data_IF_807889983720
#
_entry.id   IF_807889983720
#
_cell.length_a   1.000
_cell.length_b   1.000
_cell.length_c   1.000
_cell.angle_alpha   90.00
_cell.angle_beta   90.00
_cell.angle_gamma   90.00
#
_symmetry.space_group_name_H-M   'P 1'
#
loop_
_entity.id
_entity.type
_entity.pdbx_description
1 polymer ?
#
# COMPACT_ATOMS: atom_id res chain seq x y z
N UNK A 1 -5.70 27.52 22.65
CA UNK A 1 -4.57 27.73 22.85
C UNK A 1 -3.58 28.87 22.51
N UNK A 2 -3.09 29.42 22.84
CA UNK A 2 -1.90 30.80 22.35
C UNK A 2 -0.82 29.97 22.34
N UNK A 3 -0.19 29.19 21.90
CA UNK A 3 1.15 28.51 21.18
C UNK A 3 2.37 29.68 21.64
N UNK A 4 3.27 29.73 21.88
CA UNK A 4 3.96 31.28 22.41
C UNK A 4 4.50 31.32 20.82
N UNK A 5 5.03 32.35 20.36
CA UNK A 5 5.73 33.09 18.99
C UNK A 5 6.29 32.56 18.51
N UNK A 6 7.66 31.91 19.47
CA UNK A 6 8.43 30.76 19.29
C UNK A 6 8.32 29.15 18.67
N UNK A 7 7.62 28.87 20.00
CA UNK A 7 6.47 27.63 19.70
C UNK A 7 6.25 27.06 18.55
N UNK A 8 5.13 28.08 18.14
CA UNK A 8 4.93 28.28 16.65
C UNK A 8 5.75 28.32 15.68
N UNK A 9 6.66 28.77 15.70
CA UNK A 9 8.03 28.86 14.50
C UNK A 9 8.83 27.21 14.61
N UNK A 10 8.80 26.75 15.24
CA UNK A 10 9.51 25.51 15.49
C UNK A 10 8.67 25.02 15.19
N UNK A 11 6.71 24.78 15.62
CA UNK A 11 5.97 23.45 14.94
C UNK A 11 6.22 23.66 13.68
N UNK A 12 5.79 24.90 13.12
CA UNK A 12 5.40 25.38 11.48
C UNK A 12 6.39 24.75 10.66
N UNK A 13 8.03 24.51 10.90
CA UNK A 13 9.15 24.20 10.43
C UNK A 13 8.93 23.00 10.08
N UNK A 14 8.82 22.34 11.66
CA UNK A 14 8.73 20.85 11.78
C UNK A 14 7.67 20.37 10.58
N UNK A 15 6.97 21.18 10.72
CA UNK A 15 5.50 20.47 10.03
C UNK A 15 5.92 20.54 8.63
N UNK A 16 6.64 21.81 7.85
CA UNK A 16 6.75 22.00 6.58
C UNK A 16 8.12 21.02 5.96
N UNK A 17 9.02 20.68 7.09
CA UNK A 17 10.42 19.43 6.82
C UNK A 17 9.86 18.45 6.68
N UNK A 18 8.74 17.73 7.65
CA UNK A 18 7.88 16.50 6.79
C UNK A 18 6.99 16.30 5.69
N UNK A 19 6.16 17.72 5.35
CA UNK A 19 5.43 17.14 4.50
C UNK A 19 6.82 17.50 2.91
N UNK A 20 7.83 18.14 3.24
CA UNK A 20 8.98 18.20 2.30
C UNK A 20 9.54 16.60 1.89
N UNK A 21 9.52 16.08 3.05
CA UNK A 21 9.89 14.46 3.14
C UNK A 21 8.69 13.12 2.71
N UNK A 22 7.41 13.65 2.01
CA UNK A 22 6.16 13.50 1.53
C UNK A 22 5.45 12.98 2.32
N UNK A 23 5.24 13.24 3.82
CA UNK A 23 4.94 12.42 4.37
C UNK A 23 2.92 13.24 4.38
N UNK A 24 2.23 12.57 4.97
CA UNK A 24 0.84 13.40 5.07
C UNK A 24 0.76 14.45 6.24
N UNK A 25 -0.16 15.50 6.49
CA UNK A 25 -0.66 16.19 8.05
C UNK A 25 -0.71 15.14 8.90
N UNK A 26 -1.32 13.88 8.52
CA UNK A 26 -1.99 12.94 9.21
C UNK A 26 -0.41 12.09 10.37
N UNK A 27 0.14 11.93 9.16
CA UNK A 27 1.38 11.43 9.53
C UNK A 27 2.30 12.15 10.69
N UNK A 28 2.43 13.53 10.13
CA UNK A 28 3.13 14.40 10.65
C UNK A 28 2.61 14.78 12.12
N UNK A 29 1.51 15.22 12.38
CA UNK A 29 0.40 15.48 13.32
C UNK A 29 0.85 14.44 14.16
N UNK A 30 0.74 12.58 13.75
CA UNK A 30 0.81 11.89 14.39
C UNK A 30 2.32 11.55 15.26
N UNK A 31 3.50 11.58 14.30
CA UNK A 31 4.51 11.80 14.64
C UNK A 31 4.78 12.87 15.82
N UNK A 32 4.59 13.90 15.10
CA UNK A 32 4.89 15.29 16.51
C UNK A 32 4.37 14.72 18.09
N UNK A 33 3.08 13.97 17.85
CA UNK A 33 2.28 13.56 19.04
C UNK A 33 3.39 12.67 19.88
N UNK A 34 4.22 12.01 19.52
CA UNK A 34 5.09 11.02 19.87
C UNK A 34 6.53 11.09 20.26
N UNK A 35 6.87 12.18 19.72
CA UNK A 35 8.16 13.31 19.98
C UNK A 35 8.60 14.24 20.91
N UNK A 36 7.35 15.37 20.53
CA UNK A 36 6.98 16.42 21.21
C UNK A 36 5.86 16.87 21.34
N UNK A 37 5.24 16.11 22.32
CA UNK A 37 3.33 15.91 23.01
C UNK A 37 3.28 17.27 23.25
N UNK A 38 3.95 18.52 23.72
CA UNK A 38 3.60 19.74 24.16
C UNK A 38 3.37 20.28 22.77
N UNK A 39 4.07 20.37 21.57
CA UNK A 39 4.44 20.78 20.21
C UNK A 39 3.13 20.07 19.13
N UNK A 40 2.09 19.00 19.40
CA UNK A 40 1.77 18.34 19.47
C UNK A 40 -0.10 19.05 18.02
N UNK A 41 0.03 18.92 17.13
CA UNK A 41 -1.08 19.57 16.75
C UNK A 41 -2.57 18.63 16.03
N UNK A 42 -3.52 18.86 15.54
CA UNK A 42 -4.04 17.97 14.95
C UNK A 42 -3.78 18.13 13.83
N UNK A 43 -4.26 17.30 12.60
CA UNK A 43 -4.25 17.23 10.85
C UNK A 43 -4.81 18.20 10.63
N UNK A 44 -6.19 18.54 10.86
CA UNK A 44 -7.10 19.91 10.25
C UNK A 44 -6.34 20.56 10.72
N UNK A 45 -5.42 21.34 11.67
CA UNK A 45 -4.68 22.20 12.38
C UNK A 45 -3.61 22.36 10.81
N UNK A 46 -2.79 21.74 10.57
CA UNK A 46 -1.77 21.41 9.54
C UNK A 46 -2.52 21.89 8.16
N UNK A 47 -3.71 21.17 7.92
CA UNK A 47 -4.30 21.98 7.32
C UNK A 47 -4.85 23.18 6.34
N UNK A 48 -5.41 23.51 7.83
CA UNK A 48 -5.74 24.97 7.88
C UNK A 48 -4.28 25.58 7.46
N UNK A 49 -3.59 25.63 8.32
CA UNK A 49 -2.16 26.34 8.08
C UNK A 49 -1.17 26.49 6.41
N UNK A 50 -1.63 24.90 5.97
CA UNK A 50 -1.09 25.24 4.56
C UNK A 50 -2.50 25.74 3.75
N UNK A 51 -3.28 26.27 3.72
CA UNK A 51 -4.47 26.60 2.94
C UNK A 51 -4.25 28.10 2.97
N UNK A 52 -3.97 28.25 4.29
CA UNK A 52 -4.95 30.26 4.69
C UNK A 52 -3.22 30.34 4.96
N UNK A 53 -1.81 30.05 5.42
CA UNK A 53 -0.71 30.69 5.70
C UNK A 53 0.02 30.21 5.02
N UNK A 54 0.35 28.77 3.89
CA UNK A 54 1.71 28.74 2.97
C UNK A 54 1.32 29.27 1.79
N UNK A 55 2.02 29.60 0.80
CA UNK A 55 2.50 29.46 -0.58
C UNK A 55 2.02 28.49 -0.87
N UNK A 56 1.33 28.61 -2.01
CA UNK A 56 0.52 27.45 -3.07
C UNK A 56 1.39 26.58 -3.25
N UNK A 57 2.85 26.62 -3.61
CA UNK A 57 3.44 25.60 -3.90
C UNK A 57 3.65 24.56 -2.80
N UNK A 58 3.67 24.68 -1.45
CA UNK A 58 3.14 23.67 -0.14
C UNK A 58 2.27 22.61 -0.22
N UNK A 59 1.09 22.74 -1.31
CA UNK A 59 0.40 21.87 -1.35
C UNK A 59 0.37 20.66 -2.90
N UNK A 60 1.88 20.99 -3.08
CA UNK A 60 2.28 20.28 -3.90
C UNK A 60 3.53 19.16 -3.57
N UNK A 61 3.42 18.98 -2.20
CA UNK A 61 3.83 18.50 -0.75
C UNK A 61 2.50 17.18 -0.38
N UNK A 62 1.60 17.86 -0.68
CA UNK A 62 0.42 17.02 -0.13
C UNK A 62 0.28 15.59 -1.54
N UNK A 63 -0.11 14.60 -0.47
CA UNK A 63 -0.65 13.28 -0.76
C UNK A 63 -1.12 13.34 -2.14
N UNK A 64 -2.31 14.59 -2.48
CA UNK A 64 -3.44 14.57 -3.33
C UNK A 64 -3.63 15.75 -4.47
N UNK A 65 -2.38 16.50 -3.88
CA UNK A 65 -2.17 17.88 -4.64
C UNK A 65 -3.41 18.29 -4.80
N UNK A 66 -4.60 18.63 -4.19
CA UNK A 66 -5.92 19.35 -4.57
C UNK A 66 -5.92 20.63 -3.82
N UNK A 67 -6.53 21.31 -5.04
CA UNK A 67 -7.21 22.96 -4.06
C UNK A 67 -8.39 22.59 -3.01
N UNK A 68 -9.32 21.78 -3.49
CA UNK A 68 -10.36 21.58 -2.83
C UNK A 68 -10.77 20.26 -2.65
N UNK A 69 -11.65 19.90 -1.42
CA UNK A 69 -12.12 18.86 -0.92
C UNK A 69 -13.65 17.99 -2.06
N UNK A 70 -13.28 16.71 -2.63
CA UNK A 70 -14.12 16.47 -2.70
C UNK A 70 -14.95 15.27 -2.48
N UNK A 71 -16.39 15.36 -2.50
CA UNK A 71 -17.32 14.14 -1.81
C UNK A 71 -17.26 12.84 -2.42
N UNK A 72 -17.94 11.70 -1.62
CA UNK A 72 -18.02 10.23 -1.74
C UNK A 72 -18.69 10.21 -2.80
N UNK A 73 -18.74 9.35 -3.92
CA UNK A 73 -20.10 8.96 -5.07
C UNK A 73 -20.48 7.10 -4.33
N UNK A 74 -21.63 7.12 -4.85
CA UNK A 74 -22.47 5.96 -4.46
C UNK A 74 -21.79 4.48 -4.61
N UNK A 75 -22.20 3.29 -3.64
CA UNK A 75 -21.66 2.35 -4.01
C UNK A 75 -21.98 0.95 -5.00
N UNK A 76 -21.34 0.29 -5.97
CA UNK A 76 -21.81 -0.84 -6.70
C UNK A 76 -21.85 -1.70 -6.43
N UNK A 77 -22.85 -2.75 -7.15
CA UNK A 77 -23.98 -4.20 -6.79
C UNK A 77 -22.53 -5.36 -6.65
N UNK A 78 -23.33 -6.64 -6.09
CA UNK A 78 -22.44 -7.55 -5.66
C UNK A 78 -22.53 -8.91 -7.18
N UNK A 79 -21.96 -9.08 -6.83
CA UNK A 79 -21.44 -10.45 -7.79
C UNK A 79 -20.81 -12.17 -7.59
N UNK A 80 -21.39 -12.89 -8.45
CA UNK A 80 -20.67 -14.35 -7.75
C UNK A 80 -19.80 -14.87 -7.91
N UNK A 81 -19.21 -15.61 -7.34
CA UNK A 81 -17.80 -16.81 -7.99
C UNK A 81 -18.30 -17.67 -9.32
N UNK A 82 -17.54 -17.72 -10.54
CA UNK A 82 -17.94 -18.78 -11.24
C UNK A 82 -16.76 -20.33 -11.34
N UNK A 83 -15.71 -19.95 -10.81
CA UNK A 83 -14.87 -21.23 -10.32
C UNK A 83 -15.31 -22.11 -9.16
N UNK A 84 -15.53 -23.27 -9.09
CA UNK A 84 -15.74 -24.08 -8.39
C UNK A 84 -14.55 -25.07 -7.82
N UNK A 85 -13.70 -24.95 -8.25
CA UNK A 85 -12.01 -25.42 -8.26
C UNK A 85 -11.58 -24.30 -6.96
N UNK A 86 -11.95 -22.66 -7.26
CA UNK A 86 -11.12 -22.09 -6.31
C UNK A 86 -11.67 -21.60 -4.79
N UNK A 87 -10.75 -21.60 -4.12
CA UNK A 87 -11.06 -21.30 -2.57
C UNK A 87 -11.82 -19.93 -2.30
N UNK A 88 -13.02 -19.69 -1.99
CA UNK A 88 -13.12 -18.35 -1.75
C UNK A 88 -12.87 -17.69 -0.61
N UNK A 89 -12.75 -16.39 -0.67
CA UNK A 89 -12.49 -15.47 0.32
C UNK A 89 -13.38 -15.97 1.66
N UNK A 90 -14.85 -16.12 1.69
CA UNK A 90 -15.62 -16.30 2.58
C UNK A 90 -15.01 -17.36 3.15
N UNK A 91 -14.52 -18.24 2.61
CA UNK A 91 -13.93 -19.83 3.68
C UNK A 91 -12.65 -19.56 4.34
N UNK A 92 -12.12 -17.77 4.18
CA UNK A 92 -10.84 -18.04 4.63
C UNK A 92 -11.60 -17.58 6.36
N UNK A 93 -10.16 -18.10 6.85
CA UNK A 93 -10.35 -18.15 8.37
C UNK A 93 -11.02 -16.43 8.89
N UNK A 94 -11.46 -16.04 9.75
CA UNK A 94 -12.02 -14.75 10.32
C UNK A 94 -10.98 -14.21 11.01
N UNK A 95 -9.62 -15.32 11.78
CA UNK A 95 -9.00 -14.85 12.34
C UNK A 95 -7.53 -13.84 11.08
N UNK A 96 -7.83 -14.50 9.97
CA UNK A 96 -7.09 -13.34 9.15
C UNK A 96 -7.42 -12.47 8.38
N UNK A 97 -8.96 -12.12 8.78
CA UNK A 97 -9.48 -11.20 8.53
C UNK A 97 -9.24 -9.98 9.58
N UNK A 98 -8.67 -10.26 10.64
CA UNK A 98 -8.72 -9.07 11.96
C UNK A 98 -7.07 -8.73 11.47
N UNK A 99 -6.23 -9.22 10.93
CA UNK A 99 -4.53 -8.88 10.16
C UNK A 99 -3.92 -8.73 11.54
N UNK A 100 -4.50 -9.43 12.80
CA UNK A 100 -3.63 -9.48 13.92
C UNK A 100 -2.63 -10.84 13.39
N UNK A 101 -2.55 -11.54 12.26
CA UNK A 101 -1.87 -12.94 12.17
C UNK A 101 -0.96 -12.16 11.20
N UNK A 102 0.71 -12.73 11.52
CA UNK A 102 1.48 -12.61 9.77
C UNK A 102 1.73 -13.59 8.91
N UNK A 103 1.58 -13.16 7.75
CA UNK A 103 2.11 -14.17 6.63
C UNK A 103 0.66 -14.21 5.48
N UNK A 104 -0.22 -13.24 5.77
CA UNK A 104 -1.38 -13.46 4.90
C UNK A 104 -0.79 -12.08 4.04
N UNK A 105 -0.79 -12.40 2.50
CA UNK A 105 -0.87 -11.36 1.43
C UNK A 105 -1.98 -11.35 0.62
N UNK A 106 -1.67 -10.18 0.07
CA UNK A 106 -2.79 -10.11 -1.02
C UNK A 106 -1.75 -9.39 -2.39
N UNK A 107 -2.27 -9.72 -3.40
CA UNK A 107 -1.30 -10.06 -4.68
C UNK A 107 -2.34 -9.14 -5.86
N UNK A 108 -1.72 -8.44 -6.29
CA UNK A 108 -2.39 -7.85 -7.88
C UNK A 108 -1.67 -7.23 -9.00
N UNK A 109 -1.90 -7.16 -10.36
CA UNK A 109 -1.40 -6.45 -11.45
C UNK A 109 -1.33 -5.03 -11.58
N UNK A 110 -0.31 -4.69 -11.66
CA UNK A 110 -0.27 -2.68 -12.58
C UNK A 110 -0.08 -3.00 -13.79
N UNK A 111 -1.03 -2.99 -14.48
CA UNK A 111 -0.81 -2.75 -16.27
C UNK A 111 -0.75 -1.87 -16.88
N UNK A 112 0.31 -1.53 -18.29
CA UNK A 112 0.03 -0.54 -18.27
C UNK A 112 -0.56 -0.59 -19.56
N UNK A 113 -0.97 0.67 -20.70
CA UNK A 113 -1.63 0.48 -21.69
C UNK A 113 -0.65 0.48 -22.80
N UNK A 114 0.37 0.89 -22.54
CA UNK A 114 1.91 1.02 -23.36
C UNK A 114 2.55 0.37 -24.40
N UNK A 115 2.45 -1.10 -23.07
CA UNK A 115 3.57 -2.25 -23.35
C UNK A 115 2.85 -3.61 -22.36
N UNK A 116 3.37 -4.35 -23.21
CA UNK A 116 3.11 -5.71 -22.21
C UNK A 116 3.50 -5.86 -20.95
N UNK A 117 4.24 -5.45 -20.27
CA UNK A 117 5.49 -5.25 -19.35
C UNK A 117 4.61 -4.65 -17.69
N UNK A 118 4.53 -5.14 -17.19
CA UNK A 118 3.60 -4.91 -15.56
C UNK A 118 4.25 -4.79 -14.58
N UNK A 119 3.64 -4.41 -13.35
CA UNK A 119 4.36 -4.83 -12.17
C UNK A 119 3.32 -5.74 -11.13
N UNK A 120 3.79 -7.05 -10.96
CA UNK A 120 3.29 -7.63 -9.93
C UNK A 120 4.14 -6.91 -8.16
N UNK A 121 1.97 -7.05 -7.87
CA UNK A 121 2.10 -6.15 -6.51
C UNK A 121 2.08 -7.18 -5.42
N UNK A 122 2.43 -7.28 -4.20
CA UNK A 122 2.30 -8.06 -2.94
C UNK A 122 2.54 -7.59 -1.88
N UNK A 123 1.27 -7.64 -0.95
CA UNK A 123 1.49 -6.66 0.58
C UNK A 123 1.09 -7.69 1.17
N UNK A 124 1.94 -7.86 2.33
CA UNK A 124 1.54 -8.32 3.84
C UNK A 124 0.45 -7.41 4.53
N UNK A 125 -0.27 -8.18 4.67
CA UNK A 125 -1.64 -7.38 5.67
C UNK A 125 -1.59 -7.08 6.89
N UNK A 126 -0.45 -7.37 8.02
CA UNK A 126 -0.76 -7.07 9.50
C UNK A 126 0.50 -5.84 9.24
N UNK A 127 1.43 -6.10 8.37
CA UNK A 127 2.72 -4.45 8.62
C UNK A 127 2.68 -3.97 7.24
N UNK A 128 1.80 -4.54 6.25
CA UNK A 128 1.87 -3.38 5.17
C UNK A 128 3.36 -3.56 4.30
N UNK A 129 3.95 -4.49 4.63
CA UNK A 129 5.01 -4.62 3.75
C UNK A 129 4.61 -5.09 2.36
N UNK A 130 5.17 -3.85 1.50
CA UNK A 130 5.36 -4.23 -0.06
C UNK A 130 6.26 -4.82 -0.68
N UNK A 131 5.97 -5.69 -1.55
CA UNK A 131 6.92 -6.08 -2.95
C UNK A 131 6.64 -5.87 -3.98
N UNK A 132 7.46 -5.25 -4.92
CA UNK A 132 7.08 -4.92 -6.18
C UNK A 132 8.11 -5.42 -7.27
N UNK A 133 7.90 -6.26 -8.33
CA UNK A 133 8.22 -6.75 -8.89
C UNK A 133 8.18 -6.72 -10.51
N UNK A 134 9.03 -6.49 -11.42
CA UNK A 134 8.70 -5.94 -12.64
C UNK A 134 8.68 -7.26 -13.76
N UNK A 135 7.27 -7.36 -14.25
CA UNK A 135 6.98 -8.67 -15.19
C UNK A 135 7.16 -8.43 -16.71
N UNK A 136 7.37 -9.34 -16.95
CA UNK A 136 7.49 -8.80 -18.64
C UNK A 136 6.08 -9.18 -19.53
N UNK A 137 5.53 -9.71 -19.02
CA UNK A 137 3.85 -9.18 -19.05
C UNK A 137 3.04 -9.99 -18.26
N UNK A 138 1.27 -10.75 -18.13
CA UNK A 138 0.62 -10.76 -17.32
C UNK A 138 0.13 -12.47 -17.06
N UNK A 139 1.07 -12.73 -18.06
CA UNK A 139 0.99 -14.33 -17.66
C UNK A 139 1.00 -15.10 -16.58
N UNK A 140 0.23 -16.28 -16.56
CA UNK A 140 0.06 -16.94 -15.48
C UNK A 140 1.75 -17.20 -14.50
N UNK A 141 2.57 -17.75 -15.91
CA UNK A 141 3.99 -18.38 -15.70
C UNK A 141 4.71 -16.94 -14.84
N UNK A 142 4.63 -15.30 -15.44
CA UNK A 142 5.09 -14.54 -14.95
C UNK A 142 4.65 -14.29 -13.63
N UNK A 143 3.27 -14.49 -13.18
CA UNK A 143 3.07 -13.98 -12.16
C UNK A 143 3.51 -14.99 -11.34
N UNK A 144 3.61 -16.01 -11.62
CA UNK A 144 4.07 -17.28 -10.41
C UNK A 144 5.16 -16.76 -10.33
N UNK A 145 6.47 -16.73 -11.55
CA UNK A 145 7.66 -16.55 -10.90
C UNK A 145 8.52 -15.38 -9.87
N UNK A 146 7.16 -14.60 -10.45
CA UNK A 146 7.30 -13.13 -9.30
C UNK A 146 7.29 -13.28 -8.04
N UNK A 147 6.23 -14.04 -7.48
CA UNK A 147 5.37 -14.43 -5.90
C UNK A 147 6.76 -15.77 -5.46
N UNK A 148 6.79 -16.30 -6.52
CA UNK A 148 7.47 -17.52 -5.46
C UNK A 148 8.73 -17.27 -5.27
N UNK A 149 9.51 -16.19 -6.31
CA UNK A 149 10.99 -16.04 -6.18
C UNK A 149 11.39 -14.50 -4.93
N UNK A 150 10.18 -14.30 -4.79
CA UNK A 150 10.15 -13.30 -3.76
C UNK A 150 9.72 -13.53 -2.62
N UNK A 151 8.60 -14.25 -2.27
CA UNK A 151 7.88 -14.95 -1.00
C UNK A 151 8.56 -16.28 -0.53
N UNK A 152 9.25 -16.88 -0.92
CA UNK A 152 10.45 -18.18 -0.64
C UNK A 152 11.54 -17.66 0.11
N UNK A 153 11.69 -16.38 -0.18
CA UNK A 153 13.11 -15.90 1.13
C UNK A 153 12.48 -15.36 2.19
N UNK A 154 11.38 -15.15 3.12
CA UNK A 154 11.09 -14.81 4.00
C UNK A 154 10.86 -16.13 5.03
N UNK A 155 10.11 -17.21 4.31
CA UNK A 155 9.83 -18.54 5.38
C UNK A 155 8.79 -18.25 5.45
N UNK A 156 8.01 -19.91 5.94
CA UNK A 156 6.91 -20.48 6.02
C UNK A 156 6.05 -19.17 7.08
N UNK A 157 6.93 -18.71 8.29
CA UNK A 157 5.86 -18.24 9.37
C UNK A 157 5.62 -16.40 8.92
N UNK A 158 6.25 -16.17 7.83
CA UNK A 158 6.12 -15.13 7.19
C UNK A 158 5.23 -14.49 5.59
N UNK A 159 5.20 -16.32 5.30
CA UNK A 159 4.20 -16.63 4.47
C UNK A 159 3.42 -18.04 4.46
N UNK A 160 1.92 -17.78 4.88
CA UNK A 160 0.57 -18.86 4.94
C UNK A 160 -0.16 -18.86 4.27
N UNK A 161 -0.40 -17.36 3.67
CA UNK A 161 -1.90 -17.25 2.67
C UNK A 161 -1.60 -16.40 1.75
N UNK A 162 -2.13 -16.35 0.74
CA UNK A 162 -1.90 -15.14 -0.12
C UNK A 162 -3.86 -14.92 -1.33
N UNK A 163 -4.20 -13.32 -1.25
CA UNK A 163 -5.47 -13.48 -1.61
C UNK A 163 -5.34 -13.15 -3.33
N UNK A 164 -6.14 -13.30 -4.31
CA UNK A 164 -6.31 -13.22 -5.40
C UNK A 164 -7.02 -12.73 -6.12
N UNK A 165 -7.70 -12.05 -6.98
CA UNK A 165 -8.74 -11.15 -7.62
C UNK A 165 -8.98 -12.93 -8.77
N UNK A 166 -9.92 -12.95 -9.35
CA UNK A 166 -10.68 -14.12 -10.48
C UNK A 166 -9.40 -13.70 -11.78
N UNK A 167 -8.19 -12.65 -11.91
CA UNK A 167 -7.62 -12.84 -13.01
C UNK A 167 -6.84 -14.38 -13.56
N UNK A 168 -6.69 -14.01 -14.99
CA UNK A 168 -6.20 -15.21 -15.51
C UNK A 168 -4.91 -15.32 -14.98
N UNK A 169 -4.25 -14.51 -14.98
CA UNK A 169 -2.52 -13.99 -14.34
C UNK A 169 -2.43 -14.56 -12.97
N UNK A 170 -3.27 -15.42 -12.54
CA UNK A 170 -3.60 -15.65 -11.35
C UNK A 170 -3.67 -17.37 -11.44
N UNK A 171 -4.06 -18.02 -12.59
CA UNK A 171 -4.41 -19.23 -13.08
C UNK A 171 -3.25 -20.77 -12.30
N UNK A 172 -1.81 -20.03 -12.49
CA UNK A 172 -1.20 -21.35 -11.45
C UNK A 172 -1.02 -21.24 -9.92
N UNK A 173 -2.08 -20.49 -9.50
CA UNK A 173 -2.13 -20.17 -8.13
C UNK A 173 -1.62 -22.24 -7.13
N UNK A 174 -2.10 -22.97 -8.14
CA UNK A 174 -2.03 -24.42 -7.43
C UNK A 174 -0.38 -24.81 -7.43
N UNK A 175 0.39 -24.00 -8.04
CA UNK A 175 1.88 -24.60 -8.17
C UNK A 175 2.53 -23.81 -7.35
N UNK A 176 1.82 -22.62 -7.09
CA UNK A 176 2.16 -21.42 -5.97
C UNK A 176 1.75 -22.09 -4.36
N UNK A 177 0.99 -22.78 -4.05
CA UNK A 177 0.61 -23.03 -3.20
C UNK A 177 1.41 -24.34 -2.61
N UNK A 178 1.84 -25.72 -3.57
CA UNK A 178 2.32 -26.65 -3.76
C UNK A 178 4.14 -26.48 -3.37
N UNK A 179 4.42 -25.27 -3.87
CA UNK A 179 6.13 -24.51 -4.00
C UNK A 179 6.41 -24.03 -2.36
N UNK A 180 5.71 -23.19 -2.27
CA UNK A 180 5.33 -22.53 -0.80
C UNK A 180 4.73 -23.16 0.25
N UNK A 181 3.79 -23.99 0.31
CA UNK A 181 3.44 -24.72 1.00
C UNK A 181 2.29 -23.45 1.91
N UNK A 182 1.40 -22.68 1.03
CA UNK A 182 0.92 -21.70 1.40
C UNK A 182 -0.55 -22.13 0.99
N UNK A 183 -2.15 -21.18 1.58
CA UNK A 183 -3.12 -21.48 1.03
C UNK A 183 -3.50 -20.17 0.50
N UNK A 184 -4.24 -20.42 -1.06
CA UNK A 184 -5.18 -19.55 -1.71
C UNK A 184 -6.85 -19.20 -1.84
N UNK A 185 -6.65 -17.65 -1.64
CA UNK A 185 -8.10 -17.28 -1.33
C UNK A 185 -8.44 -16.58 -2.65
N UNK A 186 -9.80 -16.46 -3.66
CA UNK A 186 -10.58 -15.56 -4.34
C UNK A 186 -11.31 -14.52 -3.78
N UNK A 187 -10.89 -13.42 -4.45
CA UNK A 187 -12.39 -12.39 -3.93
C UNK A 187 -13.60 -12.61 -4.95
N UNK A 188 -14.35 -12.96 -4.18
CA UNK A 188 -15.94 -12.63 -5.44
C UNK A 188 -15.74 -11.46 -6.35
N UNK A 189 -16.30 -12.00 -7.45
CA UNK A 189 -16.38 -10.93 -8.99
C UNK A 189 -16.71 -9.62 -7.95
N UNK A 190 -16.40 -8.30 -8.96
CA UNK A 190 -16.62 -7.45 -8.72
C UNK A 190 -16.76 -6.94 -6.88
N UNK A 191 -15.77 -7.18 -6.35
CA UNK A 191 -15.58 -7.26 -4.53
C UNK A 191 -14.66 -6.38 -4.68
N UNK A 192 -13.45 -5.58 -5.14
CA UNK A 192 -12.28 -4.82 -5.49
C UNK A 192 -12.00 -4.40 -4.11
N UNK A 193 -12.75 -4.22 -3.10
CA UNK A 193 -13.07 -3.80 -1.51
C UNK A 193 -12.02 -5.13 -0.55
N UNK A 194 -12.43 -6.15 -1.15
CA UNK A 194 -12.09 -7.33 -0.44
C UNK A 194 -10.77 -7.15 -0.24
N UNK A 195 -9.45 -7.22 -1.41
CA UNK A 195 -8.43 -6.35 -1.29
C UNK A 195 -7.88 -5.12 -1.21
N UNK A 196 -8.41 -4.64 0.02
CA UNK A 196 -8.21 -2.98 0.10
C UNK A 196 -6.75 -2.90 0.29
N UNK A 197 -5.75 -3.53 0.71
CA UNK A 197 -4.68 -3.27 1.35
C UNK A 197 -3.45 -3.20 -0.49
N UNK A 198 -4.01 -3.58 -0.84
CA UNK A 198 -3.41 -3.69 -2.28
C UNK A 198 -3.52 -2.87 -3.27
N UNK A 199 -4.88 -2.68 -3.61
CA UNK A 199 -5.53 -1.32 -4.01
C UNK A 199 -4.99 -0.55 -3.54
N UNK A 200 -5.19 0.03 -2.14
CA UNK A 200 -4.03 1.37 -1.57
C UNK A 200 -2.89 1.42 -2.08
N UNK A 201 -2.14 0.19 -1.99
CA UNK A 201 -1.15 0.64 -2.29
C UNK A 201 -0.44 0.85 -3.83
N UNK A 202 -1.19 0.31 -4.73
CA UNK A 202 -1.69 0.54 -6.17
C UNK A 202 -1.61 2.23 -6.61
N UNK A 203 -2.76 2.63 -5.53
CA UNK A 203 -2.77 3.85 -5.81
C UNK A 203 -0.95 4.66 -5.18
N UNK A 204 -0.53 4.25 -4.41
CA UNK A 204 0.04 5.17 -4.06
C UNK A 204 1.16 4.82 -5.09
N UNK A 205 1.92 3.86 -5.91
CA UNK A 205 2.66 3.52 -7.05
C UNK A 205 2.20 4.37 -7.97
N UNK A 206 1.19 4.11 -8.04
CA UNK A 206 0.76 4.95 -9.42
C UNK A 206 0.69 6.99 -9.37
N UNK A 207 0.94 7.07 -8.09
CA UNK A 207 1.68 9.07 -7.71
C UNK A 207 3.35 8.73 -8.54
N UNK A 208 3.89 7.55 -8.52
CA UNK A 208 5.31 7.40 -8.97
C UNK A 208 5.38 6.96 -10.58
N UNK A 209 4.26 5.70 -10.83
CA UNK A 209 3.95 5.37 -11.99
C UNK A 209 2.64 5.65 -12.73
N UNK A 210 2.36 7.14 -13.34
CA UNK A 210 0.95 7.22 -13.63
C UNK A 210 0.47 5.72 -14.89
N UNK A 211 -0.56 6.60 -14.71
CA UNK A 211 -1.33 4.96 -15.45
C UNK A 211 -1.27 4.99 -17.36
N UNK A 212 -0.54 6.31 -17.58
CA UNK A 212 0.14 6.45 -19.04
C UNK A 212 1.37 6.25 -19.58
N UNK A 213 2.06 6.09 -17.76
CA UNK A 213 3.43 5.74 -17.95
C UNK A 213 3.46 4.49 -18.84
N UNK A 214 4.75 4.00 -19.68
CA UNK A 214 5.04 2.93 -20.17
C UNK A 214 6.28 2.20 -19.22
N UNK A 215 5.60 0.84 -18.83
CA UNK A 215 6.15 0.36 -17.79
C UNK A 215 7.37 -0.01 -18.22
N UNK A 216 7.56 -0.48 -19.38
CA UNK A 216 8.75 -0.93 -20.13
C UNK A 216 9.73 -0.20 -19.99
N UNK A 217 9.72 0.85 -20.11
CA UNK A 217 10.86 2.34 -19.51
C UNK A 217 11.53 2.43 -18.58
N UNK A 218 10.33 1.75 -17.37
CA UNK A 218 10.81 2.47 -15.83
C UNK A 218 11.97 1.37 -15.48
N UNK A 219 12.83 1.57 -14.79
CA UNK A 219 14.22 1.20 -14.88
C UNK A 219 14.03 0.57 -13.26
N UNK A 220 14.62 -0.72 -13.22
CA UNK A 220 14.41 -2.03 -11.80
C UNK A 220 14.70 -0.54 -11.01
N UNK A 221 15.39 -0.01 -10.64
CA UNK A 221 16.09 0.89 -9.90
C UNK A 221 14.78 1.39 -9.36
N UNK A 222 14.38 2.58 -10.58
CA UNK A 222 13.50 3.45 -9.83
C UNK A 222 12.21 2.62 -8.98
N UNK A 223 11.74 0.87 -9.90
CA UNK A 223 11.42 0.27 -8.89
C UNK A 223 11.11 0.09 -7.44
N UNK A 224 12.35 -0.35 -7.06
CA UNK A 224 13.24 -0.30 -5.99
C UNK A 224 13.21 0.70 -4.63
N UNK A 225 13.33 2.15 -5.80
CA UNK A 225 13.50 3.26 -4.12
C UNK A 225 11.73 3.62 -4.41
N UNK A 226 11.12 2.89 -5.24
CA UNK A 226 9.48 3.26 -4.92
C UNK A 226 9.36 2.08 -4.23
N UNK A 227 9.39 0.79 -3.95
CA UNK A 227 9.41 -0.30 -3.11
C UNK A 227 9.61 0.38 -1.52
N UNK A 228 11.03 0.42 -1.24
CA UNK A 228 11.65 1.34 -0.19
C UNK A 228 11.07 2.29 0.38
N UNK A 229 10.63 3.13 -0.49
CA UNK A 229 9.86 4.57 0.07
C UNK A 229 8.87 3.91 0.51
N UNK A 230 7.70 2.68 -0.10
CA UNK A 230 6.87 2.66 0.51
C UNK A 230 6.83 1.72 2.08
N UNK A 231 7.81 0.75 2.31
CA UNK A 231 8.14 -0.09 3.19
C UNK A 231 8.60 0.65 4.08
N UNK A 232 9.42 1.78 4.23
CA UNK A 232 10.49 2.77 5.10
C UNK A 232 9.20 4.02 5.84
N UNK A 233 8.00 4.12 4.84
CA UNK A 233 7.21 5.20 5.21
C UNK A 233 6.47 4.63 6.76
N UNK A 234 6.55 5.76 7.49
CA UNK A 234 5.41 5.18 8.72
C UNK A 234 3.81 5.57 8.39
N UNK A 235 3.45 4.82 8.98
CA UNK A 235 1.84 3.90 8.70
C UNK A 235 1.30 4.54 10.23
N UNK A 236 0.33 5.70 10.14
CA UNK A 236 -1.06 5.02 10.95
C UNK A 236 -1.27 3.97 11.75
N UNK A 237 -1.58 3.64 10.89
CA UNK A 237 -2.68 2.07 10.88
C UNK A 237 -1.25 1.15 11.77
N UNK A 238 -0.13 1.51 11.96
CA UNK A 238 1.12 1.04 12.23
C UNK A 238 1.78 2.14 13.69
N UNK A 239 0.68 2.06 14.45
CA UNK A 239 1.45 3.28 15.62
C UNK A 239 2.46 3.97 14.88
N UNK A 240 2.46 4.64 13.70
CA UNK A 240 3.18 5.71 12.90
C UNK A 240 5.28 4.76 12.91
N UNK A 241 5.36 3.66 12.86
CA UNK A 241 6.09 2.38 12.37
C UNK A 241 6.10 2.79 11.06
N UNK A 242 7.16 2.03 10.36
CA UNK A 242 7.00 1.84 9.10
C UNK A 242 6.80 0.13 9.22
N UNK A 243 5.73 -0.03 7.65
CA UNK A 243 5.86 -1.32 7.25
C UNK A 243 7.39 -2.47 7.97
N UNK A 244 8.64 -2.09 7.12
CA UNK A 244 10.12 -2.35 7.00
C UNK A 244 10.22 -2.87 8.51
N UNK A 245 9.77 -1.77 9.63
CA UNK A 245 10.18 -2.36 10.95
C UNK A 245 8.76 -3.16 11.33
N UNK A 246 7.86 -3.15 11.30
CA UNK A 246 7.06 -4.04 11.69
C UNK A 246 7.14 -5.94 11.22
N UNK A 247 7.51 -5.73 9.56
CA UNK A 247 7.64 -6.94 9.24
C UNK A 247 9.26 -7.37 9.77
N UNK A 248 10.22 -6.95 9.85
CA UNK A 248 10.75 -7.54 10.77
C UNK A 248 10.73 -8.23 11.70
N UNK A 249 9.92 -7.18 12.21
CA UNK A 249 9.86 -8.23 14.37
C UNK A 249 8.80 -8.82 14.23
N UNK A 250 8.30 -10.07 12.89
CA UNK A 250 7.54 -11.22 12.88
C UNK A 250 8.71 -12.34 13.30
N UNK A 251 8.72 -13.68 13.96
CA UNK A 251 9.76 -14.04 14.13
C UNK A 251 9.41 -15.36 12.95
#
# INVERSE_FOLDING_TARGET
HCISSAASDVYKRQVLDGLKSKLSPNIVSGILRQVSPELSVCHETIYQYIYQECPLEIVNYLPTKRLFRKKRGPKRKKGTLRDLQKTCITERDEVINTRKDPGHWESDSIVSKQSKVSLNVAIERKSRFVQITKIADTTAQATYDALSNRLSKHGNTKVKSITFDNGTENAKYKDLEDSLGIESYFCLPYHSWEKGAVENVNKMIRKFIPKKTDISKVSIETIHKIEDYLNHRPRKILDYQSPYEVFNSFP
#
